data_IF_565549416988
#
_entry.id   IF_565549416988
#
_cell.length_a   1.000
_cell.length_b   1.000
_cell.length_c   1.000
_cell.angle_alpha   90.00
_cell.angle_beta   90.00
_cell.angle_gamma   90.00
#
_symmetry.space_group_name_H-M   'P 1'
#
loop_
_entity.id
_entity.type
_entity.pdbx_description
1 polymer ?
#
# COMPACT_ATOMS: atom_id res chain seq x y z
N UNK A 1 150.08 -20.14 -60.92
CA UNK A 1 149.08 -20.65 -59.75
C UNK A 1 148.84 -20.00 -58.67
N UNK A 2 149.03 -18.98 -58.47
CA UNK A 2 148.40 -17.59 -57.64
C UNK A 2 146.97 -17.56 -58.15
N UNK A 3 146.37 -17.18 -59.13
CA UNK A 3 145.06 -17.11 -59.44
C UNK A 3 143.61 -18.10 -59.50
N UNK A 4 144.05 -19.03 -58.88
CA UNK A 4 143.35 -20.20 -59.35
C UNK A 4 143.03 -20.30 -57.74
N UNK A 5 144.28 -20.36 -56.84
CA UNK A 5 143.95 -20.32 -55.26
C UNK A 5 142.59 -19.27 -54.45
N UNK A 6 143.24 -17.79 -55.08
CA UNK A 6 142.14 -17.03 -55.22
C UNK A 6 140.64 -17.15 -55.12
N UNK A 7 140.06 -17.78 -56.85
CA UNK A 7 139.13 -18.28 -56.91
C UNK A 7 138.25 -19.09 -56.28
N UNK A 8 139.34 -20.13 -55.64
CA UNK A 8 138.72 -21.19 -54.75
C UNK A 8 138.46 -20.55 -53.59
N UNK A 9 139.13 -19.44 -52.86
CA UNK A 9 139.29 -19.06 -51.64
C UNK A 9 137.67 -18.17 -51.12
N UNK A 10 137.71 -17.20 -52.48
CA UNK A 10 136.38 -16.63 -52.47
C UNK A 10 135.16 -17.37 -52.43
N UNK A 11 135.14 -18.54 -53.23
CA UNK A 11 133.86 -19.22 -53.68
C UNK A 11 133.21 -20.14 -52.44
N UNK A 12 134.67 -20.61 -50.99
CA UNK A 12 134.61 -21.45 -50.24
C UNK A 12 133.82 -20.10 -49.19
N UNK A 13 134.41 -19.08 -49.38
CA UNK A 13 134.01 -18.15 -48.32
C UNK A 13 132.65 -17.66 -48.65
N UNK A 14 132.23 -17.61 -49.96
CA UNK A 14 131.44 -17.68 -50.36
C UNK A 14 129.86 -18.01 -49.99
N UNK A 15 130.28 -19.36 -50.08
CA UNK A 15 129.55 -21.45 -49.79
C UNK A 15 129.24 -20.83 -47.85
N UNK A 16 130.37 -20.61 -47.33
CA UNK A 16 130.59 -20.87 -45.87
C UNK A 16 129.59 -19.39 -45.33
N UNK A 17 129.49 -18.11 -46.10
CA UNK A 17 129.00 -17.18 -45.65
C UNK A 17 127.72 -17.70 -45.79
N UNK A 18 126.99 -17.82 -47.23
CA UNK A 18 126.07 -17.99 -47.71
C UNK A 18 124.76 -19.53 -46.67
N UNK A 19 125.92 -19.98 -46.58
CA UNK A 19 125.34 -21.17 -45.02
C UNK A 19 125.31 -20.90 -43.84
N UNK A 20 125.82 -19.60 -43.62
CA UNK A 20 126.10 -19.22 -42.37
C UNK A 20 125.04 -18.05 -42.41
N UNK A 21 124.65 -17.14 -43.50
CA UNK A 21 123.37 -16.70 -43.70
C UNK A 21 122.07 -17.56 -43.53
N UNK A 22 122.03 -18.50 -44.49
CA UNK A 22 120.84 -19.52 -44.24
C UNK A 22 120.73 -20.41 -42.88
N UNK A 23 121.34 -20.77 -41.83
CA UNK A 23 121.23 -21.36 -40.96
C UNK A 23 120.92 -20.05 -39.88
N UNK A 24 121.49 -18.48 -39.94
CA UNK A 24 120.83 -17.65 -39.27
C UNK A 24 119.56 -17.20 -39.23
N UNK A 25 119.21 -17.44 -40.59
CA UNK A 25 118.05 -16.68 -41.00
C UNK A 25 116.49 -18.03 -40.77
N UNK A 26 117.37 -19.49 -40.75
CA UNK A 26 116.29 -20.27 -40.60
C UNK A 26 116.23 -20.72 -38.97
N UNK A 27 117.21 -20.04 -37.97
CA UNK A 27 117.06 -19.78 -36.73
C UNK A 27 115.94 -18.85 -36.20
N UNK A 28 116.80 -17.45 -36.95
CA UNK A 28 115.58 -15.99 -36.39
C UNK A 28 114.07 -16.63 -37.01
N UNK A 29 113.57 -17.19 -38.20
CA UNK A 29 112.74 -17.79 -38.44
C UNK A 29 111.27 -19.21 -37.02
N UNK A 30 112.71 -19.84 -36.88
CA UNK A 30 111.91 -20.40 -35.97
C UNK A 30 111.88 -20.12 -34.51
N UNK A 31 112.30 -18.79 -34.13
CA UNK A 31 112.32 -17.84 -32.91
C UNK A 31 111.10 -17.30 -33.04
N UNK A 32 111.22 -16.53 -34.48
CA UNK A 32 109.47 -15.90 -34.60
C UNK A 32 108.95 -16.85 -34.56
N UNK A 33 108.89 -17.93 -35.25
CA UNK A 33 107.53 -18.60 -35.32
C UNK A 33 107.23 -19.43 -33.55
N UNK A 34 108.14 -19.66 -32.75
CA UNK A 34 108.25 -19.99 -31.82
C UNK A 34 107.79 -18.63 -30.48
N UNK A 35 107.96 -17.82 -30.77
CA UNK A 35 107.44 -16.30 -30.15
C UNK A 35 105.98 -16.35 -30.81
N UNK A 36 105.78 -15.96 -31.95
CA UNK A 36 104.18 -16.03 -32.42
C UNK A 36 103.21 -16.95 -31.89
N UNK A 37 103.58 -18.39 -31.43
CA UNK A 37 102.49 -19.15 -30.79
C UNK A 37 102.91 -19.14 -29.43
N UNK A 38 103.85 -18.78 -28.89
CA UNK A 38 103.80 -17.93 -27.36
C UNK A 38 102.88 -17.12 -26.74
N UNK A 39 102.66 -16.43 -28.02
CA UNK A 39 102.12 -14.72 -28.02
C UNK A 39 100.22 -15.14 -28.16
N UNK A 40 100.34 -16.25 -29.46
CA UNK A 40 99.24 -16.83 -29.53
C UNK A 40 98.37 -17.23 -27.75
N UNK A 41 99.37 -18.40 -27.36
CA UNK A 41 98.89 -18.91 -26.39
C UNK A 41 99.03 -18.30 -25.44
N UNK A 42 99.50 -17.32 -24.54
CA UNK A 42 99.04 -16.37 -24.05
C UNK A 42 98.17 -15.10 -23.97
N UNK A 43 97.79 -15.10 -25.35
CA UNK A 43 96.42 -14.36 -25.86
C UNK A 43 95.33 -15.14 -25.37
N UNK A 44 95.36 -16.69 -25.98
CA UNK A 44 94.57 -17.51 -25.72
C UNK A 44 94.23 -18.25 -24.59
N UNK A 45 94.82 -17.84 -23.79
CA UNK A 45 94.85 -18.06 -21.92
C UNK A 45 94.42 -17.01 -21.37
N UNK A 46 94.17 -15.41 -21.65
CA UNK A 46 94.18 -14.60 -21.25
C UNK A 46 92.35 -14.19 -21.82
N UNK A 47 91.87 -14.86 -23.22
CA UNK A 47 90.77 -14.77 -23.71
C UNK A 47 89.99 -15.86 -22.62
N UNK A 48 90.39 -16.83 -22.51
CA UNK A 48 90.00 -18.40 -21.24
C UNK A 48 89.75 -17.31 -20.05
N UNK A 49 90.81 -16.58 -19.30
CA UNK A 49 90.50 -16.47 -18.43
C UNK A 49 89.04 -15.13 -17.86
N UNK A 50 89.36 -14.92 -19.12
CA UNK A 50 88.39 -13.71 -19.81
C UNK A 50 86.94 -14.05 -19.56
N UNK A 51 86.60 -15.30 -20.01
CA UNK A 51 85.65 -15.80 -20.52
C UNK A 51 85.23 -16.66 -19.28
N UNK A 52 86.01 -16.97 -18.85
CA UNK A 52 85.33 -18.05 -17.23
C UNK A 52 85.05 -17.07 -15.74
N UNK A 53 85.80 -15.49 -15.92
CA UNK A 53 85.26 -14.68 -15.09
C UNK A 53 84.07 -14.25 -15.45
N UNK A 54 83.87 -13.74 -16.88
CA UNK A 54 82.48 -13.03 -17.35
C UNK A 54 81.49 -14.25 -16.86
N UNK A 55 81.88 -15.46 -16.86
CA UNK A 55 80.77 -16.79 -16.82
C UNK A 55 80.66 -16.91 -15.07
N UNK A 56 81.35 -16.50 -14.29
CA UNK A 56 81.27 -16.38 -13.38
C UNK A 56 80.28 -15.19 -12.76
N UNK A 57 81.03 -14.00 -13.38
CA UNK A 57 79.69 -13.19 -12.64
C UNK A 57 78.39 -13.25 -13.27
N UNK A 58 78.11 -13.64 -14.51
CA UNK A 58 76.57 -13.79 -15.33
C UNK A 58 76.14 -15.14 -14.47
N UNK A 59 76.70 -15.85 -14.20
CA UNK A 59 76.12 -16.77 -12.78
C UNK A 59 75.75 -16.44 -11.68
N UNK A 60 77.12 -15.73 -10.85
CA UNK A 60 76.58 -14.73 -9.38
C UNK A 60 75.15 -13.35 -9.79
N UNK A 61 75.06 -12.97 -11.25
CA UNK A 61 74.20 -11.85 -11.36
C UNK A 61 72.65 -12.72 -11.36
N UNK A 62 72.91 -14.23 -12.42
CA UNK A 62 71.64 -14.73 -12.59
C UNK A 62 71.11 -15.09 -10.93
N UNK A 63 71.85 -15.54 -10.51
CA UNK A 63 71.45 -16.02 -9.04
C UNK A 63 70.86 -14.91 -7.94
N UNK A 64 71.84 -13.52 -8.55
CA UNK A 64 71.11 -12.84 -7.54
C UNK A 64 69.87 -12.45 -7.42
N UNK A 65 69.63 -11.97 -9.23
CA UNK A 65 68.46 -11.71 -9.93
C UNK A 65 67.15 -12.71 -9.51
N UNK A 66 67.20 -13.93 -9.59
CA UNK A 66 66.38 -14.83 -9.39
C UNK A 66 65.83 -14.88 -7.79
N UNK A 67 67.10 -14.52 -6.93
CA UNK A 67 66.47 -14.36 -5.75
C UNK A 67 65.87 -13.11 -5.29
N UNK A 68 65.96 -12.05 -5.96
CA UNK A 68 65.44 -11.18 -5.87
C UNK A 68 64.17 -10.73 -6.40
N UNK A 69 63.78 -11.54 -7.28
CA UNK A 69 62.54 -12.25 -8.25
C UNK A 69 61.36 -12.78 -6.92
N UNK A 70 62.44 -13.75 -6.67
CA UNK A 70 61.79 -15.03 -5.56
C UNK A 70 61.48 -13.54 -4.43
N UNK A 71 62.11 -12.90 -4.40
CA UNK A 71 61.41 -12.26 -2.27
C UNK A 71 60.65 -11.22 -3.00
N UNK A 72 60.35 -10.51 -3.94
CA UNK A 72 59.52 -9.70 -4.68
C UNK A 72 58.40 -10.82 -4.64
N UNK A 73 57.99 -12.04 -4.87
CA UNK A 73 57.13 -12.45 -5.22
C UNK A 73 56.71 -13.02 -4.16
N UNK A 74 57.44 -13.71 -3.25
CA UNK A 74 57.17 -13.87 -1.83
C UNK A 74 56.46 -12.26 -0.83
N UNK A 75 56.68 -11.23 -1.15
CA UNK A 75 56.31 -10.09 -0.53
C UNK A 75 54.80 -9.89 -0.84
N UNK A 76 54.86 -10.02 -2.55
CA UNK A 76 53.42 -9.66 -3.33
C UNK A 76 52.24 -10.70 -2.36
N UNK A 77 52.97 -12.42 -2.39
CA UNK A 77 52.00 -12.89 -1.59
C UNK A 77 51.25 -12.87 -0.59
N UNK A 78 52.59 -12.35 0.14
CA UNK A 78 52.26 -11.89 1.81
C UNK A 78 51.38 -10.89 1.66
N UNK A 79 51.19 -10.06 0.95
CA UNK A 79 50.35 -8.47 0.58
C UNK A 79 48.95 -9.21 0.62
N UNK A 80 48.77 -9.96 -0.75
CA UNK A 80 47.77 -11.15 -1.15
C UNK A 80 47.08 -11.55 -0.02
N UNK A 81 47.71 -12.59 0.82
CA UNK A 81 47.24 -13.03 1.75
C UNK A 81 46.79 -12.29 2.76
N UNK A 82 47.38 -11.17 3.30
CA UNK A 82 47.04 -10.33 4.49
C UNK A 82 45.20 -9.71 3.80
N UNK A 83 45.16 -9.06 2.31
CA UNK A 83 44.08 -8.70 2.26
C UNK A 83 42.98 -9.61 2.13
N UNK A 84 43.60 -10.66 1.73
CA UNK A 84 42.28 -11.82 1.86
C UNK A 84 42.06 -12.49 2.86
N UNK A 85 42.69 -12.28 3.85
CA UNK A 85 42.45 -13.06 5.15
C UNK A 85 42.02 -11.33 6.12
N UNK A 86 41.65 -9.78 5.77
CA UNK A 86 41.34 -8.61 6.12
C UNK A 86 39.53 -9.18 5.30
N UNK A 87 39.66 -9.60 4.34
CA UNK A 87 38.11 -9.66 3.80
C UNK A 87 37.77 -10.79 3.87
N UNK A 88 37.99 -11.83 4.28
CA UNK A 88 37.82 -13.15 5.07
C UNK A 88 36.99 -12.25 6.46
N UNK A 89 37.78 -11.74 7.32
CA UNK A 89 37.37 -11.40 8.54
C UNK A 89 36.24 -10.29 8.52
N UNK A 90 36.01 -9.31 7.91
CA UNK A 90 35.33 -8.66 7.41
C UNK A 90 33.70 -9.48 7.11
N UNK A 91 34.26 -10.24 6.33
CA UNK A 91 32.61 -11.16 5.73
C UNK A 91 32.07 -11.83 7.14
N UNK A 92 33.36 -12.55 7.46
CA UNK A 92 32.79 -13.58 8.62
C UNK A 92 31.72 -12.48 9.59
N UNK A 93 32.89 -11.13 10.01
CA UNK A 93 31.77 -10.44 10.75
C UNK A 93 30.64 -10.11 10.80
N UNK A 94 30.35 -9.37 9.22
CA UNK A 94 29.26 -9.08 9.27
C UNK A 94 28.09 -10.11 8.69
N UNK A 95 28.77 -11.54 8.55
CA UNK A 95 27.89 -12.81 8.67
C UNK A 95 27.13 -13.19 9.72
N UNK A 96 27.94 -12.90 11.36
CA UNK A 96 27.88 -13.20 12.29
C UNK A 96 26.87 -11.71 13.02
N UNK A 97 26.86 -10.77 12.54
CA UNK A 97 26.27 -9.91 12.85
C UNK A 97 24.38 -9.83 12.33
N UNK A 98 24.81 -10.64 10.66
CA UNK A 98 23.60 -10.93 10.55
C UNK A 98 22.59 -11.94 10.99
N UNK A 99 23.78 -12.84 11.27
CA UNK A 99 23.21 -14.06 12.30
C UNK A 99 22.37 -13.85 12.96
N UNK A 100 23.07 -13.20 14.17
CA UNK A 100 22.40 -12.53 15.63
C UNK A 100 21.29 -11.47 15.15
N UNK A 101 21.12 -10.93 14.54
CA UNK A 101 19.59 -10.12 13.89
C UNK A 101 18.72 -10.97 13.33
N UNK A 102 18.77 -12.34 12.66
CA UNK A 102 18.10 -13.15 12.95
C UNK A 102 17.18 -14.00 13.92
N UNK A 103 18.29 -14.22 14.54
CA UNK A 103 18.34 -14.93 15.86
C UNK A 103 17.48 -14.64 16.58
N UNK A 104 17.31 -12.85 17.12
CA UNK A 104 16.94 -12.09 17.90
C UNK A 104 15.35 -11.79 17.21
N UNK A 105 15.21 -11.81 15.49
CA UNK A 105 13.77 -11.68 15.04
C UNK A 105 13.07 -12.95 15.03
N UNK A 106 13.98 -14.34 15.11
CA UNK A 106 13.09 -15.89 15.62
C UNK A 106 12.82 -15.87 16.79
N UNK A 107 12.91 -14.93 17.75
CA UNK A 107 13.06 -15.37 19.07
C UNK A 107 11.78 -14.24 19.52
N UNK A 108 11.50 -12.97 18.53
CA UNK A 108 10.61 -11.93 18.27
C UNK A 108 8.99 -12.95 17.95
N UNK A 109 9.28 -13.76 16.95
CA UNK A 109 8.25 -14.33 16.00
C UNK A 109 7.89 -15.14 16.69
N UNK A 110 8.58 -16.45 17.71
CA UNK A 110 8.21 -17.03 18.49
C UNK A 110 7.31 -16.63 19.65
N UNK A 111 7.80 -15.60 20.53
CA UNK A 111 7.27 -14.63 21.42
C UNK A 111 5.65 -14.56 21.02
N UNK A 112 5.68 -14.09 19.83
CA UNK A 112 4.11 -12.80 19.19
C UNK A 112 3.58 -14.34 19.00
N UNK A 113 3.89 -15.43 18.20
CA UNK A 113 3.30 -17.08 18.17
C UNK A 113 2.63 -17.69 19.30
N UNK A 114 3.62 -17.81 20.51
CA UNK A 114 2.80 -17.94 21.60
C UNK A 114 1.93 -17.10 22.34
N UNK A 115 1.78 -15.90 22.08
CA UNK A 115 1.09 -14.62 22.61
C UNK A 115 -0.94 -15.07 22.09
N UNK A 116 -0.30 -15.33 20.62
CA UNK A 116 -1.62 -15.54 19.34
C UNK A 116 -2.22 -16.77 19.95
N UNK A 117 -1.39 -17.88 20.11
CA UNK A 117 -1.84 -19.12 20.63
C UNK A 117 -2.71 -18.90 21.71
N UNK A 118 -2.04 -18.15 22.79
CA UNK A 118 -2.70 -18.17 24.33
C UNK A 118 -4.03 -17.59 24.11
N UNK A 119 -3.90 -16.62 23.16
CA UNK A 119 -5.38 -15.65 22.57
C UNK A 119 -6.21 -16.01 21.79
N UNK A 120 -5.91 -16.82 20.73
CA UNK A 120 -6.94 -17.87 20.30
C UNK A 120 -7.59 -19.15 21.27
N UNK A 121 -6.70 -19.63 22.16
CA UNK A 121 -7.57 -20.30 23.25
C UNK A 121 -8.12 -19.70 24.20
N UNK A 122 -7.85 -18.30 24.43
CA UNK A 122 -8.96 -17.60 25.47
C UNK A 122 -10.19 -17.02 24.85
N UNK A 123 -9.76 -17.06 23.21
CA UNK A 123 -11.42 -16.90 22.42
C UNK A 123 -12.27 -17.78 22.27
N UNK A 124 -11.77 -19.08 21.66
CA UNK A 124 -12.26 -20.30 21.76
C UNK A 124 -12.98 -20.58 23.05
N UNK A 125 -12.47 -20.43 24.07
CA UNK A 125 -13.31 -20.69 25.92
C UNK A 125 -14.47 -19.81 25.48
N UNK A 126 -14.17 -18.46 25.33
CA UNK A 126 -15.03 -17.44 25.63
C UNK A 126 -15.97 -17.39 24.71
N UNK A 127 -15.79 -18.36 23.56
CA UNK A 127 -16.99 -18.47 22.24
C UNK A 127 -17.82 -19.47 22.62
N UNK A 128 -17.67 -20.23 22.90
CA UNK A 128 -17.74 -21.38 23.53
C UNK A 128 -18.83 -21.25 25.05
N UNK A 129 -18.27 -20.61 25.94
CA UNK A 129 -19.11 -20.26 27.14
C UNK A 129 -20.36 -18.83 26.51
N UNK A 130 -20.07 -18.28 25.36
CA UNK A 130 -21.14 -17.00 25.11
C UNK A 130 -22.32 -18.14 24.14
N UNK A 131 -21.82 -19.17 23.60
CA UNK A 131 -23.07 -20.09 22.84
C UNK A 131 -23.27 -20.66 24.32
N UNK A 132 -23.03 -21.16 24.97
CA UNK A 132 -24.04 -21.63 25.98
C UNK A 132 -24.81 -20.85 26.73
N UNK A 133 -24.29 -19.83 27.00
CA UNK A 133 -24.93 -18.28 28.04
C UNK A 133 -26.31 -18.32 26.91
N UNK A 134 -26.15 -18.42 25.60
CA UNK A 134 -27.28 -17.83 24.69
C UNK A 134 -28.46 -18.74 24.73
N UNK A 135 -28.29 -20.10 24.47
CA UNK A 135 -28.66 -21.32 24.86
C UNK A 135 -29.39 -21.39 25.80
N UNK A 136 -28.21 -21.18 27.10
CA UNK A 136 -29.76 -20.63 28.40
C UNK A 136 -30.34 -19.68 28.50
N UNK A 137 -30.37 -18.64 27.57
CA UNK A 137 -30.92 -17.49 27.59
C UNK A 137 -31.98 -17.89 26.75
N UNK A 138 -31.73 -18.47 25.58
CA UNK A 138 -33.50 -18.33 24.61
C UNK A 138 -34.14 -20.01 25.65
N UNK A 139 -33.77 -21.22 26.31
CA UNK A 139 -34.17 -22.26 26.35
C UNK A 139 -35.25 -21.57 27.82
N UNK A 140 -34.46 -20.50 28.80
CA UNK A 140 -34.98 -19.38 29.56
C UNK A 140 -36.26 -18.76 29.17
N UNK A 141 -36.33 -18.05 28.29
CA UNK A 141 -37.26 -17.12 27.49
C UNK A 141 -38.15 -18.29 26.77
N UNK A 142 -38.24 -19.28 26.52
CA UNK A 142 -38.73 -20.43 26.34
C UNK A 142 -39.99 -20.49 27.29
N UNK A 143 -39.02 -20.96 28.30
CA UNK A 143 -40.24 -21.41 29.57
C UNK A 143 -40.43 -20.43 30.22
N UNK A 144 -40.19 -18.84 30.34
CA UNK A 144 -40.60 -17.84 30.73
C UNK A 144 -41.95 -17.61 30.07
N UNK A 145 -42.12 -17.69 28.20
CA UNK A 145 -43.29 -17.51 28.10
C UNK A 145 -44.14 -18.69 28.18
N UNK A 146 -44.16 -19.77 27.90
CA UNK A 146 -44.93 -20.63 28.49
C UNK A 146 -45.38 -20.81 29.50
N UNK A 147 -44.88 -20.21 30.46
CA UNK A 147 -45.31 -20.33 32.07
C UNK A 147 -45.94 -18.76 32.08
N UNK A 148 -45.85 -17.45 31.08
CA UNK A 148 -46.63 -16.63 31.15
C UNK A 148 -48.22 -16.85 29.92
N UNK A 149 -48.30 -17.40 29.55
CA UNK A 149 -49.46 -18.46 28.26
C UNK A 149 -50.15 -19.22 29.48
N UNK A 150 -49.50 -19.95 30.52
CA UNK A 150 -50.28 -21.10 31.39
C UNK A 150 -51.02 -20.05 32.23
N UNK A 151 -50.23 -19.41 32.62
CA UNK A 151 -51.24 -18.32 33.75
C UNK A 151 -52.07 -16.79 33.22
N UNK A 152 -51.22 -16.80 31.97
CA UNK A 152 -52.71 -15.97 31.36
C UNK A 152 -53.93 -16.47 31.03
N UNK A 153 -53.69 -17.93 31.04
CA UNK A 153 -55.26 -18.71 30.04
C UNK A 153 -55.17 -18.62 28.92
N UNK A 154 -54.54 -18.05 27.97
CA UNK A 154 -54.04 -17.86 26.83
C UNK A 154 -52.90 -17.54 26.31
N UNK A 155 -52.58 -18.25 25.03
CA UNK A 155 -51.31 -18.35 24.26
C UNK A 155 -51.15 -16.60 23.65
N UNK A 156 -49.75 -16.25 23.58
CA UNK A 156 -49.70 -14.80 23.07
C UNK A 156 -49.94 -14.46 21.90
N UNK A 157 -50.73 -15.25 21.01
CA UNK A 157 -51.40 -15.15 19.53
C UNK A 157 -52.80 -15.08 20.23
N UNK A 158 -53.77 -16.14 20.71
CA UNK A 158 -54.94 -15.62 21.38
C UNK A 158 -55.00 -14.62 21.83
N UNK A 159 -54.12 -13.90 22.79
CA UNK A 159 -54.40 -13.15 24.22
C UNK A 159 -53.95 -11.74 22.71
N UNK A 160 -53.45 -11.94 21.90
CA UNK A 160 -53.70 -10.64 20.93
C UNK A 160 -55.12 -10.71 19.74
N UNK A 161 -55.43 -12.14 19.50
CA UNK A 161 -56.76 -12.18 18.85
C UNK A 161 -57.92 -11.45 19.41
N UNK A 162 -57.80 -12.09 21.00
CA UNK A 162 -58.72 -11.33 21.77
C UNK A 162 -58.97 -10.06 21.86
N UNK A 163 -58.07 -9.20 22.37
CA UNK A 163 -57.81 -7.98 22.00
C UNK A 163 -58.08 -6.89 20.72
N UNK A 164 -57.38 -7.71 19.84
CA UNK A 164 -58.51 -7.40 19.22
C UNK A 164 -59.70 -7.23 18.37
N UNK A 165 -60.07 -8.03 18.87
CA UNK A 165 -61.63 -8.27 18.54
C UNK A 165 -62.05 -7.52 19.24
N UNK A 166 -61.77 -7.41 21.14
CA UNK A 166 -62.74 -6.58 21.97
C UNK A 166 -62.09 -4.97 21.40
N UNK A 167 -61.09 -4.50 20.94
CA UNK A 167 -61.03 -3.20 20.44
C UNK A 167 -62.11 -2.95 19.34
N UNK A 168 -61.97 -3.87 17.98
CA UNK A 168 -62.99 -3.80 17.08
C UNK A 168 -64.46 -3.60 17.78
N UNK A 169 -64.44 -4.65 18.69
CA UNK A 169 -65.86 -4.28 18.94
C UNK A 169 -66.29 -3.10 19.65
N UNK A 170 -65.56 -2.26 20.38
CA UNK A 170 -65.31 -1.33 21.20
C UNK A 170 -65.56 0.10 20.24
N UNK A 171 -64.64 0.57 19.20
CA UNK A 171 -64.74 0.84 18.15
C UNK A 171 -66.29 1.06 17.52
N UNK A 172 -66.55 -0.32 17.12
CA UNK A 172 -68.46 -0.39 16.72
C UNK A 172 -69.49 0.24 17.29
N UNK A 173 -69.07 0.10 18.78
CA UNK A 173 -69.85 1.02 19.92
C UNK A 173 -69.59 2.27 19.23
N UNK A 174 -69.12 2.83 19.43
CA UNK A 174 -68.31 3.78 19.94
C UNK A 174 -68.66 5.26 18.08
N UNK A 175 -68.40 4.04 17.28
CA UNK A 175 -69.31 4.81 15.77
C UNK A 175 -70.85 4.62 15.78
N UNK A 176 -71.34 3.55 16.38
CA UNK A 176 -72.75 3.92 16.64
C UNK A 176 -72.95 4.48 17.25
N UNK A 177 -72.83 4.93 18.08
CA UNK A 177 -72.96 5.68 19.43
C UNK A 177 -73.05 7.59 18.55
N UNK A 178 -71.57 7.36 17.69
CA UNK A 178 -71.67 9.24 17.23
C UNK A 178 -72.16 9.12 16.19
N UNK A 179 -72.84 8.03 15.02
CA UNK A 179 -73.97 7.90 14.44
C UNK A 179 -74.99 8.60 14.85
N UNK A 180 -75.49 7.82 16.00
CA UNK A 180 -76.43 8.64 16.63
C UNK A 180 -76.78 9.44 17.40
N UNK A 181 -76.14 10.34 17.55
CA UNK A 181 -75.20 11.67 18.19
C UNK A 181 -75.77 12.49 16.46
N UNK A 182 -75.45 12.51 15.79
CA UNK A 182 -74.78 13.12 14.41
C UNK A 182 -76.91 12.82 13.86
N UNK A 183 -77.56 11.97 13.95
CA UNK A 183 -78.78 11.88 13.57
C UNK A 183 -79.70 12.69 14.47
N UNK A 184 -79.56 12.46 15.66
CA UNK A 184 -80.11 13.62 16.40
C UNK A 184 -79.99 14.96 16.25
N UNK A 185 -78.91 15.21 15.78
CA UNK A 185 -78.53 16.57 15.76
C UNK A 185 -78.90 17.02 14.64
N UNK A 186 -79.28 16.16 13.84
CA UNK A 186 -79.34 16.65 12.11
C UNK A 186 -81.21 16.58 12.23
N UNK A 187 -81.71 15.73 12.66
CA UNK A 187 -83.42 16.19 13.12
C UNK A 187 -83.66 17.48 14.05
N UNK A 188 -82.87 17.31 15.02
CA UNK A 188 -82.98 18.81 15.66
C UNK A 188 -82.65 20.12 15.12
N UNK A 189 -81.56 20.36 14.29
CA UNK A 189 -81.52 21.10 12.97
C UNK A 189 -82.14 21.04 11.98
N UNK A 190 -82.99 20.21 11.41
CA UNK A 190 -83.71 20.09 10.69
C UNK A 190 -84.93 20.41 11.24
N UNK A 191 -85.87 20.70 11.97
CA UNK A 191 -86.54 20.70 12.74
C UNK A 191 -86.67 22.19 13.09
N UNK A 192 -85.71 22.87 13.37
CA UNK A 192 -85.41 24.65 14.35
C UNK A 192 -85.20 25.23 12.82
N UNK A 193 -85.12 24.80 11.69
CA UNK A 193 -84.63 24.72 10.74
C UNK A 193 -86.33 24.87 9.55
N UNK A 194 -86.87 23.87 9.63
CA UNK A 194 -88.32 23.98 9.16
C UNK A 194 -89.27 25.06 10.20
N UNK A 195 -89.11 24.97 11.35
CA UNK A 195 -90.22 26.06 12.06
C UNK A 195 -89.60 27.48 11.38
N UNK A 196 -88.08 27.98 10.80
CA UNK A 196 -87.68 29.28 10.66
C UNK A 196 -88.48 29.65 9.32
N UNK A 197 -88.22 28.44 8.65
CA UNK A 197 -89.14 28.78 7.33
C UNK A 197 -90.65 28.83 7.16
N UNK A 198 -90.95 28.64 8.27
CA UNK A 198 -92.20 28.60 7.80
C UNK A 198 -92.45 29.57 8.84
N UNK A 199 -92.11 29.90 9.72
CA UNK A 199 -91.97 31.50 10.82
C UNK A 199 -91.71 32.52 9.34
N UNK A 200 -90.84 32.67 8.52
CA UNK A 200 -90.44 33.30 7.61
C UNK A 200 -91.56 33.48 6.79
N UNK A 201 -92.35 32.50 6.26
CA UNK A 201 -93.49 32.51 5.49
C UNK A 201 -94.50 33.00 5.99
N UNK A 202 -94.64 32.59 6.94
CA UNK A 202 -96.04 33.10 7.65
C UNK A 202 -95.96 34.88 7.80
N UNK A 203 -94.30 35.29 8.37
CA UNK A 203 -94.22 36.72 8.19
C UNK A 203 -94.34 37.45 6.62
N UNK A 204 -93.66 36.70 5.71
CA UNK A 204 -93.95 36.99 4.39
C UNK A 204 -95.74 37.18 3.75
N UNK A 205 -96.76 35.89 4.12
CA UNK A 205 -98.00 36.05 3.70
C UNK A 205 -98.70 37.09 4.55
N UNK A 206 -98.53 37.67 6.03
CA UNK A 206 -98.94 38.21 6.76
C UNK A 206 -99.40 39.83 6.00
N UNK A 207 -98.47 40.17 5.77
CA UNK A 207 -98.32 41.69 5.10
C UNK A 207 -99.30 41.42 4.39
N UNK A 208 -99.55 40.99 3.01
CA UNK A 208 -100.75 40.66 2.06
C UNK A 208 -101.52 40.32 2.78
N UNK A 209 -101.62 39.35 3.68
CA UNK A 209 -102.88 39.50 4.52
C UNK A 209 -103.74 40.64 5.06
N UNK A 210 -102.81 40.98 5.83
CA UNK A 210 -103.14 42.44 6.27
C UNK A 210 -103.32 43.25 5.66
N UNK A 211 -102.93 43.69 4.69
CA UNK A 211 -103.32 44.70 3.19
C UNK A 211 -104.91 44.54 2.74
N UNK A 212 -105.18 42.88 2.41
CA UNK A 212 -106.27 42.73 1.74
C UNK A 212 -107.29 42.78 2.74
N UNK A 213 -107.36 42.77 4.26
CA UNK A 213 -108.22 42.57 5.53
C UNK A 213 -108.51 44.00 6.06
N UNK A 214 -107.54 44.96 5.82
CA UNK A 214 -107.75 46.27 6.20
C UNK A 214 -108.44 47.24 5.11
N UNK A 215 -108.60 46.92 3.49
CA UNK A 215 -109.17 47.55 2.95
C UNK A 215 -110.67 47.57 2.87
N UNK A 216 -111.77 48.46 2.82
CA UNK A 216 -112.42 48.07 3.13
C UNK A 216 -112.94 49.21 2.15
N UNK A 217 -113.57 48.62 0.88
CA UNK A 217 -114.35 49.11 -0.34
C UNK A 217 -115.26 49.80 -0.13
N UNK A 218 -115.63 51.41 -0.04
CA UNK A 218 -117.35 51.81 0.64
C UNK A 218 -117.35 52.41 -0.95
N UNK A 219 -118.44 52.18 -1.77
CA UNK A 219 -119.28 52.32 -2.70
C UNK A 219 -120.02 53.74 -2.40
N UNK A 220 -119.80 54.98 -3.04
CA UNK A 220 -120.59 56.15 -2.86
C UNK A 220 -121.60 56.23 -3.92
N UNK A 221 -122.72 56.42 -2.98
CA UNK A 221 -123.33 56.83 -3.58
C UNK A 221 -124.43 57.79 -4.80
N UNK A 222 -123.64 59.05 -4.72
CA UNK A 222 -122.86 59.65 -5.80
C UNK A 222 -122.13 60.68 -5.77
N UNK A 223 -121.82 61.18 -7.11
CA UNK A 223 -120.39 61.54 -7.17
C UNK A 223 -120.11 62.92 -6.70
N UNK A 224 -121.22 63.61 -6.03
CA UNK A 224 -121.43 64.82 -5.82
C UNK A 224 -120.59 64.68 -4.00
N UNK A 225 -121.30 63.28 -3.45
CA UNK A 225 -120.25 63.30 -2.04
C UNK A 225 -119.28 62.86 -2.34
N UNK A 226 -118.26 62.25 -3.81
CA UNK A 226 -117.14 61.83 -3.72
C UNK A 226 -116.37 62.91 -4.03
N UNK A 227 -116.93 64.08 -4.53
CA UNK A 227 -116.25 65.57 -4.56
C UNK A 227 -115.73 66.10 -3.55
N UNK A 228 -116.49 65.94 -2.12
CA UNK A 228 -116.62 66.35 -1.01
C UNK A 228 -115.39 66.34 0.05
N UNK A 229 -115.13 64.49 -0.62
CA UNK A 229 -114.05 63.88 0.10
C UNK A 229 -113.01 64.08 -0.33
N UNK A 230 -112.80 64.01 -1.60
CA UNK A 230 -111.31 63.87 -2.51
C UNK A 230 -110.97 65.27 -2.82
N UNK A 231 -111.83 66.03 -2.90
CA UNK A 231 -111.88 66.80 -3.05
C UNK A 231 -111.57 67.78 -4.74
N UNK A 232 -112.63 68.77 -5.21
CA UNK A 232 -112.84 69.20 -6.97
C UNK A 232 -111.63 68.86 -7.87
N UNK A 233 -110.58 68.54 -7.13
CA UNK A 233 -109.11 68.72 -7.95
C UNK A 233 -107.99 67.67 -7.73
N UNK A 234 -108.12 66.15 -7.29
CA UNK A 234 -107.44 65.36 -6.72
C UNK A 234 -106.78 66.00 -5.65
N UNK A 235 -106.64 66.78 -4.84
CA UNK A 235 -105.57 66.61 -3.62
C UNK A 235 -106.52 66.36 -2.43
N UNK A 236 -105.79 65.29 -1.60
CA UNK A 236 -106.61 64.92 -0.28
C UNK A 236 -106.87 66.45 0.44
N UNK A 237 -107.92 66.33 1.21
CA UNK A 237 -108.40 67.41 2.57
C UNK A 237 -107.05 66.76 3.57
N UNK A 238 -106.71 67.60 3.97
CA UNK A 238 -105.81 66.90 6.04
C UNK A 238 -106.91 67.45 6.92
N UNK A 239 -107.58 66.27 7.35
CA UNK A 239 -107.85 67.19 8.69
C UNK A 239 -106.35 66.06 9.39
N UNK A 240 -105.90 66.64 10.27
CA UNK A 240 -105.14 66.57 11.12
C UNK A 240 -105.50 66.56 12.68
#
# INVERSE_FOLDING_TARGET
MYPLLNVVLVATVGLVAGLAGYTLHSIKERIRKKRALADADDEAAKIIARVEKEAETLRATAILTGKEEVLELRESWKEEERRHREDVQQTEKRLAERSRGLDGRFETLNRKEAQQDSREKELSVLSSELLQAREGVETKAVKIQNRLESIGGFSAIEAKEQLLNDLKTEAEADAANLLRGIREEAEKSSEREAKKILALAIQRMAADETADMTVSVVQLPSDEMKGRIIGREGRNIRSF
#
